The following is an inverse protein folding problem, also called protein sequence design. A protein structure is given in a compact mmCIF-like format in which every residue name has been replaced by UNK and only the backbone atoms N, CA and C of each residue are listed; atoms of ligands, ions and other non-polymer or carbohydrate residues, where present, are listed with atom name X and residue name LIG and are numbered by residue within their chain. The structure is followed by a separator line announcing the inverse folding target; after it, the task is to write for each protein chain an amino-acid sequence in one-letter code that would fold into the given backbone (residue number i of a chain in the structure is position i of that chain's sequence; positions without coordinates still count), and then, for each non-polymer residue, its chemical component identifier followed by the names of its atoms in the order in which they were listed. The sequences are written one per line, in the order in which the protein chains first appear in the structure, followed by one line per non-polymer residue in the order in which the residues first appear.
data_IF_616193256962
#
_entry.id   IF_616193256962
#
_cell.length_a   1.000
_cell.length_b   1.000
_cell.length_c   1.000
_cell.angle_alpha   90.00
_cell.angle_beta   90.00
_cell.angle_gamma   90.00
#
_symmetry.space_group_name_H-M   'P 1'
#
loop_
_entity.id
_entity.type
_entity.pdbx_description
1 polymer ?
#
# COMPACT_ATOMS: atom_id res chain seq x y z
N UNK A 1 7.35 5.26 -41.21
CA UNK A 1 7.36 5.31 -39.87
C UNK A 1 6.20 4.09 -39.67
N UNK A 2 6.82 3.16 -38.70
CA UNK A 2 6.11 1.91 -38.40
C UNK A 2 4.94 2.43 -37.82
N UNK A 3 4.89 3.41 -37.12
CA UNK A 3 4.04 3.95 -36.06
C UNK A 3 3.10 4.84 -35.88
N UNK A 4 3.22 5.82 -37.58
CA UNK A 4 2.65 6.90 -38.56
C UNK A 4 0.98 6.16 -38.42
N UNK A 5 0.29 6.89 -37.71
CA UNK A 5 -1.36 7.08 -38.28
C UNK A 5 -2.03 6.70 -36.65
N UNK A 6 -3.34 6.56 -36.87
CA UNK A 6 -3.97 6.54 -35.75
C UNK A 6 -3.68 5.04 -35.09
N UNK A 7 -3.47 4.08 -35.91
CA UNK A 7 -3.42 2.90 -35.05
C UNK A 7 -1.89 2.81 -34.93
N UNK A 8 -1.20 3.26 -35.14
CA UNK A 8 0.23 3.55 -34.89
C UNK A 8 0.65 4.18 -33.08
N UNK A 9 -0.34 5.33 -32.89
CA UNK A 9 -0.43 6.18 -31.89
C UNK A 9 -1.35 4.84 -30.99
N UNK A 10 -2.10 4.32 -31.34
CA UNK A 10 -2.49 2.81 -30.32
C UNK A 10 -1.83 2.01 -29.90
N UNK A 11 -0.90 1.43 -30.89
CA UNK A 11 0.18 0.74 -30.36
C UNK A 11 1.45 1.04 -29.28
N UNK A 12 1.30 2.45 -29.75
CA UNK A 12 2.25 3.04 -28.81
C UNK A 12 2.07 3.19 -27.99
N UNK A 13 0.63 3.78 -27.49
CA UNK A 13 0.63 4.08 -25.99
C UNK A 13 -0.20 2.22 -25.24
N UNK A 14 -0.31 1.36 -26.34
CA UNK A 14 -0.41 -0.04 -25.45
C UNK A 14 0.90 -0.67 -25.21
N UNK A 15 1.88 -0.54 -25.98
CA UNK A 15 3.26 -0.94 -25.59
C UNK A 15 4.12 0.07 -24.32
N UNK A 16 4.00 1.45 -24.08
CA UNK A 16 4.00 2.30 -23.27
C UNK A 16 2.89 1.64 -21.74
N UNK A 17 2.01 1.38 -22.05
CA UNK A 17 1.04 0.72 -21.10
C UNK A 17 1.78 -0.73 -20.20
N UNK A 18 2.37 -1.10 -21.34
CA UNK A 18 2.69 -2.94 -21.27
C UNK A 18 4.35 -2.84 -20.32
N UNK A 19 4.98 -1.64 -20.81
CA UNK A 19 5.98 -1.51 -19.95
C UNK A 19 6.29 -0.59 -18.62
N UNK A 20 5.34 -0.26 -18.37
CA UNK A 20 5.14 0.67 -17.00
C UNK A 20 5.84 -0.46 -15.98
N UNK A 21 6.55 0.18 -15.01
CA UNK A 21 6.65 -0.54 -13.55
C UNK A 21 6.72 1.08 -12.75
N UNK A 22 6.22 0.65 -11.24
CA UNK A 22 6.25 -0.79 -10.97
C UNK A 22 4.72 -1.14 -11.28
N UNK A 23 4.80 -2.60 -11.14
CA UNK A 23 2.98 -3.17 -11.68
C UNK A 23 1.87 -2.89 -10.96
N UNK A 24 2.08 -2.08 -9.99
CA UNK A 24 0.39 -1.58 -9.40
C UNK A 24 0.44 -0.38 -10.09
N UNK A 25 1.25 0.73 -10.13
CA UNK A 25 0.77 1.69 -11.50
C UNK A 25 0.46 1.41 -12.99
N UNK A 26 0.93 0.17 -13.75
CA UNK A 26 0.55 -0.28 -14.47
C UNK A 26 -0.89 -0.71 -14.39
N UNK A 27 -1.23 -1.39 -13.21
CA UNK A 27 -3.09 -2.15 -12.99
C UNK A 27 -3.85 -0.44 -13.23
N UNK A 28 -3.46 -0.03 -12.39
CA UNK A 28 -4.51 1.74 -12.20
C UNK A 28 -4.62 2.02 -13.54
N UNK A 29 -3.11 2.50 -14.45
CA UNK A 29 -3.48 3.19 -15.71
C UNK A 29 -4.21 1.88 -16.66
N UNK A 30 -4.04 0.92 -16.90
CA UNK A 30 -5.10 -0.04 -17.47
C UNK A 30 -6.23 -0.03 -17.30
N UNK A 31 -6.71 0.04 -16.31
CA UNK A 31 -7.56 0.60 -15.48
C UNK A 31 -8.61 1.07 -15.32
N UNK A 32 -7.82 2.41 -15.78
CA UNK A 32 -8.08 4.17 -15.71
C UNK A 32 -8.46 4.21 -17.41
N UNK A 33 -7.65 3.68 -18.34
CA UNK A 33 -8.03 4.11 -19.28
C UNK A 33 -8.92 3.06 -20.06
N UNK A 34 -9.52 1.84 -19.66
CA UNK A 34 -10.59 1.05 -19.93
C UNK A 34 -11.98 1.64 -19.39
N UNK A 35 -11.62 1.88 -18.39
CA UNK A 35 -12.82 2.84 -17.98
C UNK A 35 -13.56 3.83 -17.59
N UNK A 36 -12.80 4.91 -17.65
CA UNK A 36 -12.12 6.33 -17.26
C UNK A 36 -12.33 7.11 -18.25
N UNK A 37 -11.10 7.32 -18.67
CA UNK A 37 -10.31 7.85 -19.93
C UNK A 37 -10.00 7.14 -21.19
N UNK A 38 -11.31 6.35 -21.62
CA UNK A 38 -10.84 6.08 -22.98
C UNK A 38 -9.84 6.57 -24.22
N UNK A 39 -10.05 7.95 -23.90
CA UNK A 39 -9.54 9.15 -24.78
C UNK A 39 -7.94 8.34 -24.79
N UNK A 40 -6.89 8.05 -23.67
CA UNK A 40 -5.66 7.71 -23.05
C UNK A 40 -5.74 6.75 -24.20
N UNK A 41 -6.07 5.75 -24.65
CA UNK A 41 -5.74 4.48 -25.24
C UNK A 41 -5.33 5.14 -26.76
N UNK A 42 -5.69 6.23 -27.11
CA UNK A 42 -5.57 6.67 -28.48
C UNK A 42 -4.89 7.71 -28.38
N UNK A 43 -4.08 8.68 -27.57
CA UNK A 43 -3.48 9.94 -27.60
C UNK A 43 -2.08 9.77 -26.26
N UNK A 44 -0.88 9.96 -27.38
CA UNK A 44 -0.29 9.61 -26.40
C UNK A 44 0.29 10.16 -25.41
N UNK A 45 -0.17 12.01 -25.53
CA UNK A 45 -0.14 13.12 -24.95
C UNK A 45 -0.96 12.61 -22.98
N UNK A 46 -2.62 12.55 -23.91
CA UNK A 46 -2.95 12.00 -22.23
C UNK A 46 -2.92 10.58 -21.58
N UNK A 47 -2.20 9.41 -22.14
CA UNK A 47 -1.84 8.82 -21.52
C UNK A 47 -1.03 9.08 -20.89
N UNK A 48 0.38 10.16 -21.02
CA UNK A 48 1.33 10.83 -20.56
C UNK A 48 1.01 11.04 -19.43
N UNK A 49 0.30 12.33 -19.44
CA UNK A 49 -0.97 12.44 -18.07
C UNK A 49 -1.65 12.10 -17.11
N UNK A 50 -2.23 11.13 -17.73
CA UNK A 50 -2.66 9.97 -16.66
C UNK A 50 -1.59 9.29 -16.06
N UNK A 51 -0.49 8.42 -16.94
CA UNK A 51 0.43 7.82 -16.01
C UNK A 51 1.28 8.84 -14.60
N UNK A 52 1.49 10.01 -15.05
CA UNK A 52 1.77 11.10 -13.97
C UNK A 52 1.26 11.48 -12.94
N UNK A 53 -0.04 11.83 -13.28
CA UNK A 53 -1.20 12.17 -11.98
C UNK A 53 -1.36 10.58 -11.55
N UNK A 54 -1.29 9.47 -11.67
CA UNK A 54 -1.41 8.21 -11.33
C UNK A 54 0.00 8.05 -10.33
N UNK A 55 0.92 8.15 -10.98
CA UNK A 55 2.02 8.00 -10.30
C UNK A 55 2.50 8.90 -9.01
N UNK A 56 2.24 10.21 -9.39
CA UNK A 56 2.46 10.97 -7.89
C UNK A 56 1.39 10.94 -7.03
N UNK A 57 -0.04 10.41 -7.25
CA UNK A 57 -0.70 10.10 -6.16
C UNK A 57 -0.27 8.40 -5.32
N UNK A 58 0.58 7.54 -6.15
CA UNK A 58 0.95 6.66 -5.44
C UNK A 58 2.19 7.03 -4.22
N UNK A 59 2.88 8.01 -4.75
CA UNK A 59 4.11 8.43 -4.50
C UNK A 59 3.29 9.25 -3.04
N UNK A 60 2.23 10.12 -3.38
CA UNK A 60 1.73 11.07 -2.37
C UNK A 60 1.79 10.35 -0.85
N UNK A 61 1.39 8.90 -0.58
CA UNK A 61 0.70 8.34 0.86
C UNK A 61 2.52 7.84 1.26
N UNK A 62 3.23 7.71 0.89
CA UNK A 62 4.76 7.35 1.24
C UNK A 62 5.65 8.40 1.67
N UNK A 63 5.52 9.98 1.30
CA UNK A 63 6.13 11.31 1.25
C UNK A 63 5.52 11.68 2.56
N UNK A 64 3.70 11.99 2.47
CA UNK A 64 2.64 11.95 3.96
C UNK A 64 3.48 11.04 5.27
N UNK A 65 3.62 9.70 5.32
CA UNK A 65 3.98 8.56 5.98
C UNK A 65 5.71 9.16 6.47
N UNK A 66 6.32 9.34 5.79
CA UNK A 66 7.72 9.46 6.24
C UNK A 66 7.77 10.65 6.79
N UNK A 67 7.15 11.69 6.45
CA UNK A 67 6.59 13.27 7.21
C UNK A 67 6.34 13.02 8.66
N UNK A 68 5.19 12.05 9.26
CA UNK A 68 4.79 11.75 10.12
C UNK A 68 5.48 10.80 11.10
N UNK A 69 6.51 9.96 10.24
CA UNK A 69 7.37 9.48 11.19
C UNK A 69 8.75 10.28 11.51
N UNK A 70 8.65 11.17 11.19
CA UNK A 70 10.18 12.37 11.83
C UNK A 70 9.42 13.19 12.54
N UNK A 71 8.15 13.73 12.58
CA UNK A 71 7.80 14.38 13.95
C UNK A 71 7.29 13.38 15.02
N UNK A 72 7.14 12.05 14.39
CA UNK A 72 7.00 11.04 16.03
C UNK A 72 8.04 11.00 16.58
N UNK A 73 9.30 10.89 16.04
CA UNK A 73 10.64 10.87 17.04
C UNK A 73 10.95 12.56 17.45
N UNK A 74 10.71 13.54 16.88
CA UNK A 74 10.65 14.54 18.08
C UNK A 74 10.20 14.54 19.04
N UNK A 75 8.69 14.00 19.21
CA UNK A 75 7.89 14.42 19.84
C UNK A 75 7.87 13.74 21.33
N UNK A 76 8.79 12.33 21.10
CA UNK A 76 9.22 11.23 22.21
C UNK A 76 10.28 11.49 22.98
N UNK A 77 11.39 12.69 22.58
CA UNK A 77 12.76 13.03 22.56
C UNK A 77 12.59 14.25 23.45
N UNK A 78 10.81 15.12 23.34
CA UNK A 78 10.45 16.07 23.86
C UNK A 78 10.20 15.98 25.43
N UNK A 79 9.81 14.63 25.53
CA UNK A 79 8.73 13.90 26.93
C UNK A 79 9.77 13.83 27.93
N UNK A 80 10.79 12.90 27.43
CA UNK A 80 12.28 12.91 28.13
C UNK A 80 12.84 13.85 28.93
N UNK A 81 12.60 15.25 27.87
CA UNK A 81 13.57 15.99 28.30
C UNK A 81 12.72 17.26 29.50
N UNK A 82 11.73 16.74 29.87
CA UNK A 82 10.95 17.38 30.93
C UNK A 82 10.44 16.94 32.29
N UNK A 83 11.29 15.84 32.47
CA UNK A 83 11.01 15.56 33.58
C UNK A 83 12.50 15.59 35.00
N UNK A 84 13.01 16.90 34.24
CA UNK A 84 14.30 16.93 35.34
C UNK A 84 14.43 18.75 35.54
N UNK A 85 13.25 19.01 36.04
CA UNK A 85 12.97 20.78 36.88
C UNK A 85 12.18 20.87 37.20
N UNK A 86 11.92 19.90 38.98
CA UNK A 86 11.35 20.47 39.64
C UNK A 86 12.10 19.68 41.05
N UNK A 87 13.20 20.34 41.78
CA UNK A 87 13.16 20.54 43.21
C UNK A 87 14.20 21.28 43.79
N UNK A 88 14.53 22.07 43.93
CA UNK A 88 15.35 22.97 44.34
C UNK A 88 14.98 23.31 45.81
N UNK A 89 14.72 22.90 46.97
CA UNK A 89 14.33 23.42 48.29
C UNK A 89 15.09 22.78 48.98
N UNK A 90 15.89 23.23 49.87
CA UNK A 90 17.27 22.50 50.64
C UNK A 90 16.47 22.02 52.27
N UNK A 91 17.30 20.29 52.46
CA UNK A 91 17.25 20.07 53.56
C UNK A 91 16.46 18.99 54.23
N UNK A 92 16.54 17.74 55.65
CA UNK A 92 17.89 17.40 55.75
C UNK A 92 17.71 16.13 55.45
N UNK A 93 19.25 15.75 55.70
CA UNK A 93 19.63 14.09 55.71
C UNK A 93 18.80 13.18 56.53
N UNK A 94 19.29 12.02 55.43
CA UNK A 94 19.16 10.91 56.55
C UNK A 94 20.06 9.91 55.19
N UNK A 95 20.86 9.25 56.30
CA UNK A 95 21.74 8.04 55.43
C UNK A 95 20.90 6.56 55.00
N UNK A 96 21.27 6.27 54.52
CA UNK A 96 20.90 4.84 53.99
C UNK A 96 21.53 3.99 52.95
N UNK A 97 22.60 3.46 53.37
CA UNK A 97 23.16 2.61 52.41
C UNK A 97 22.86 1.81 51.60
N UNK A 98 23.51 0.97 50.51
CA UNK A 98 22.72 0.08 49.90
C UNK A 98 23.47 0.13 48.55
N UNK A 99 24.38 -0.27 48.07
CA UNK A 99 25.73 -0.68 46.82
C UNK A 99 24.06 -1.68 46.56
N UNK A 100 24.80 -2.72 44.89
CA UNK A 100 24.72 -3.08 44.09
C UNK A 100 24.75 -3.37 42.65
N UNK A 101 25.50 -3.26 41.49
CA UNK A 101 26.25 -3.93 40.80
C UNK A 101 24.84 -3.52 39.26
N UNK A 102 25.82 -2.75 38.80
CA UNK A 102 26.43 -2.69 36.99
C UNK A 102 25.41 -4.37 36.75
N UNK A 103 24.67 -4.44 35.70
CA UNK A 103 25.04 -4.87 34.05
C UNK A 103 24.64 -4.28 32.73
N UNK A 104 25.47 -3.69 31.95
CA UNK A 104 24.89 -3.57 30.63
C UNK A 104 24.81 -5.09 30.17
N UNK A 105 23.82 -5.00 28.69
CA UNK A 105 23.77 -5.49 27.47
C UNK A 105 22.70 -4.88 26.77
N UNK A 106 23.18 -4.21 25.54
CA UNK A 106 22.12 -4.59 24.27
C UNK A 106 22.85 -5.38 23.46
N UNK A 107 22.21 -5.75 22.16
CA UNK A 107 21.16 -5.75 22.06
C UNK A 107 20.80 -7.31 20.91
N UNK A 108 19.88 -7.66 20.83
CA UNK A 108 19.86 -8.89 19.48
C UNK A 108 18.61 -8.84 18.80
N UNK A 109 19.19 -8.23 17.14
CA UNK A 109 18.37 -8.30 16.09
C UNK A 109 18.05 -9.83 15.84
N UNK A 110 16.36 -10.27 16.01
CA UNK A 110 16.43 -11.18 14.92
C UNK A 110 15.79 -11.55 14.23
N UNK A 111 15.27 -11.54 12.87
CA UNK A 111 14.98 -11.20 12.10
C UNK A 111 13.77 -12.90 12.14
N UNK A 112 12.70 -12.86 12.16
CA UNK A 112 12.03 -14.10 11.42
C UNK A 112 11.37 -13.98 10.02
N UNK A 113 11.35 -14.23 8.94
CA UNK A 113 11.12 -14.29 7.69
C UNK A 113 10.80 -15.45 8.00
N UNK A 114 9.97 -16.19 8.08
CA UNK A 114 9.08 -17.61 7.91
C UNK A 114 8.26 -17.38 7.01
N UNK A 115 8.87 -18.13 5.29
CA UNK A 115 8.04 -18.58 4.57
C UNK A 115 7.48 -19.73 5.03
N UNK A 116 6.13 -20.14 5.19
CA UNK A 116 5.72 -21.40 4.92
C UNK A 116 4.60 -21.92 3.44
N UNK A 117 6.00 -22.27 2.32
CA UNK A 117 5.74 -23.10 1.27
C UNK A 117 6.27 -24.70 1.78
N UNK A 118 5.10 -25.27 2.00
CA UNK A 118 5.18 -27.03 1.94
C UNK A 118 4.07 -27.79 2.60
N UNK A 119 2.73 -28.61 1.80
CA UNK A 119 2.91 -29.31 0.60
C UNK A 119 1.57 -30.23 0.49
N UNK A 120 1.35 -30.68 -0.78
CA UNK A 120 0.36 -31.05 -1.49
C UNK A 120 -0.64 -32.27 -0.51
N UNK A 121 -1.68 -32.34 -0.63
CA UNK A 121 -2.01 -33.51 -0.91
C UNK A 121 -3.15 -33.54 -2.00
N UNK A 122 -2.62 -34.26 -2.83
CA UNK A 122 -3.97 -35.27 -3.77
C UNK A 122 -5.36 -35.03 -3.97
N UNK A 123 -5.99 -34.35 -4.49
CA UNK A 123 -7.60 -35.16 -5.41
C UNK A 123 -7.67 -34.55 -6.68
N UNK A 124 -7.94 -35.36 -7.80
CA UNK A 124 -7.94 -35.08 -9.10
C UNK A 124 -9.24 -35.72 -9.16
N UNK A 125 -9.67 -35.27 -10.21
CA UNK A 125 -10.97 -35.67 -10.86
C UNK A 125 -12.21 -35.19 -10.85
N UNK A 126 -13.47 -34.99 -11.64
CA UNK A 126 -13.14 -33.78 -13.08
C UNK A 126 -14.44 -33.02 -13.33
N UNK A 127 -14.64 -32.57 -14.39
CA UNK A 127 -15.91 -32.13 -14.66
C UNK A 127 -17.54 -31.94 -14.85
N UNK A 128 -18.34 -31.29 -14.69
CA UNK A 128 -19.74 -31.56 -15.29
C UNK A 128 -21.25 -30.96 -13.91
N UNK A 129 -22.01 -30.47 -14.14
CA UNK A 129 -22.72 -30.09 -15.23
C UNK A 129 -23.72 -28.82 -14.36
N UNK A 130 -24.19 -28.23 -15.50
CA UNK A 130 -25.42 -26.79 -15.01
C UNK A 130 -26.47 -27.82 -14.40
N UNK A 131 -26.78 -26.70 -13.57
CA UNK A 131 -28.20 -26.90 -13.48
C UNK A 131 -28.82 -26.13 -11.71
N UNK A 132 -28.27 -24.83 -12.19
CA UNK A 132 -28.95 -23.61 -11.14
C UNK A 132 -30.17 -23.22 -11.69
N UNK A 133 -31.13 -23.86 -10.88
CA UNK A 133 -32.52 -23.09 -11.64
C UNK A 133 -32.77 -21.40 -11.58
N UNK A 134 -33.65 -21.14 -12.21
CA UNK A 134 -33.63 -19.77 -12.64
C UNK A 134 -34.14 -19.03 -11.27
N UNK A 135 -34.33 -17.79 -10.75
CA UNK A 135 -34.34 -17.16 -9.64
C UNK A 135 -35.53 -17.01 -9.78
N UNK A 136 -35.78 -17.31 -8.30
CA UNK A 136 -38.26 -16.86 -8.51
C UNK A 136 -38.05 -15.56 -8.76
N UNK A 137 -38.88 -15.27 -9.03
CA UNK A 137 -39.52 -13.65 -9.21
C UNK A 137 -39.32 -12.74 -8.46
N UNK A 138 -39.37 -11.70 -8.79
CA UNK A 138 -39.34 -10.33 -7.79
C UNK A 138 -40.25 -9.77 -7.13
N UNK A 139 -40.44 -9.63 -6.13
CA UNK A 139 -42.30 -9.65 -5.32
C UNK A 139 -42.84 -7.91 -5.25
N UNK A 140 -41.58 -7.30 -6.39
CA UNK A 140 -41.97 -6.06 -7.04
C UNK A 140 -42.61 -5.48 -8.63
N UNK A 141 -42.64 -7.32 -8.76
CA UNK A 141 -43.28 -7.63 -10.32
C UNK A 141 -44.76 -8.25 -10.25
N UNK A 142 -45.90 -8.36 -9.34
CA UNK A 142 -46.82 -9.09 -9.28
C UNK A 142 -48.02 -8.43 -9.33
N UNK A 143 -47.66 -6.74 -9.20
CA UNK A 143 -48.56 -5.51 -8.85
C UNK A 143 -49.04 -5.19 -10.20
N UNK A 144 -48.74 -5.20 -11.69
CA UNK A 144 -48.96 -4.97 -12.68
C UNK A 144 -49.79 -5.61 -13.79
N UNK A 145 -50.90 -6.28 -12.95
CA UNK A 145 -52.00 -7.45 -13.67
C UNK A 145 -53.01 -7.34 -12.85
#
# INVERSE_FOLDING_TARGET
DVFSGDDGEKEKCKRLVSCLAPPVLKADVKTAVRWTDKAAAKSMQKLYTLVYDKAVAHERPFQQNKRQRMMAKVKDKSKDSSASTKSGRAGPKKQGRGDFSKKATAPKNERNVENLVADRKTARKPFTNNNREPPSPCPKCQEMH
#
